data_IF_348040476519
#
_entry.id   IF_348040476519
#
_cell.length_a   1.000
_cell.length_b   1.000
_cell.length_c   1.000
_cell.angle_alpha   90.00
_cell.angle_beta   90.00
_cell.angle_gamma   90.00
#
_symmetry.space_group_name_H-M   'P 1'
#
loop_
_entity.id
_entity.type
_entity.pdbx_description
1 polymer ?
#
# COMPACT_ATOMS: atom_id res chain seq x y z
N UNK A 1 -13.01 3.46 3.94
CA UNK A 1 -13.91 3.26 4.95
C UNK A 1 -13.64 2.26 5.98
N UNK A 2 -13.44 1.06 5.20
CA UNK A 2 -12.38 -0.06 6.17
C UNK A 2 -10.75 -0.10 6.13
N UNK A 3 -9.99 0.31 6.86
CA UNK A 3 -8.68 0.31 6.96
C UNK A 3 -7.88 -0.78 7.88
N UNK A 4 -8.58 -1.25 8.56
CA UNK A 4 -8.02 -2.57 9.67
C UNK A 4 -8.69 -3.39 9.98
N UNK A 5 -8.85 -4.61 10.25
CA UNK A 5 -9.01 -5.49 11.03
C UNK A 5 -8.47 -5.75 11.86
N UNK A 6 -9.14 -6.25 13.13
CA UNK A 6 -8.62 -6.86 14.87
C UNK A 6 -9.34 -7.98 14.94
N UNK A 7 -9.10 -9.20 15.43
CA UNK A 7 -9.91 -10.44 15.50
C UNK A 7 -10.12 -11.56 15.52
N UNK A 8 -10.24 -12.51 15.64
CA UNK A 8 -10.61 -13.99 15.87
C UNK A 8 -10.78 -14.62 14.64
N UNK A 9 -10.03 -15.21 14.08
CA UNK A 9 -9.85 -15.67 12.91
C UNK A 9 -10.87 -17.01 13.11
N UNK A 10 -11.78 -17.18 12.39
CA UNK A 10 -12.96 -18.26 12.74
C UNK A 10 -12.70 -19.44 11.73
N UNK A 11 -12.02 -19.51 10.16
CA UNK A 11 -12.15 -19.96 9.67
C UNK A 11 -11.15 -19.44 8.46
N UNK A 12 -10.48 -20.44 8.00
CA UNK A 12 -9.51 -20.37 6.27
C UNK A 12 -9.86 -21.46 5.38
N UNK A 13 -10.40 -20.53 4.20
CA UNK A 13 -10.73 -20.96 2.90
C UNK A 13 -9.77 -20.86 1.83
N UNK A 14 -8.81 -20.92 1.67
CA UNK A 14 -7.68 -19.88 0.75
C UNK A 14 -8.24 -19.47 -0.15
N UNK A 15 -8.50 -18.22 -0.96
CA UNK A 15 -7.55 -17.23 -0.87
C UNK A 15 -8.36 -16.52 0.20
N UNK A 16 -9.99 -16.23 1.12
CA UNK A 16 -10.48 -15.92 2.21
C UNK A 16 -10.60 -16.70 3.20
N UNK A 17 -10.18 -15.42 4.18
CA UNK A 17 -10.56 -15.99 5.73
C UNK A 17 -11.82 -15.25 6.69
N UNK A 18 -11.78 -16.33 7.40
CA UNK A 18 -13.20 -15.27 8.13
C UNK A 18 -12.79 -14.69 9.41
N UNK A 19 -12.99 -13.30 9.88
CA UNK A 19 -12.39 -12.96 10.69
C UNK A 19 -13.56 -12.47 11.50
N UNK A 20 -14.03 -12.87 13.03
CA UNK A 20 -14.76 -12.06 13.73
C UNK A 20 -13.76 -10.76 14.57
N UNK A 21 -14.90 -9.61 14.03
CA UNK A 21 -14.28 -8.63 15.22
C UNK A 21 -15.91 -8.34 15.80
N UNK A 22 -15.51 -8.05 17.25
CA UNK A 22 -16.89 -7.72 18.04
C UNK A 22 -18.34 -8.56 17.47
N UNK A 23 -18.24 -9.60 17.31
CA UNK A 23 -19.76 -10.42 16.68
C UNK A 23 -20.04 -10.31 15.43
N UNK A 24 -19.15 -9.74 14.38
CA UNK A 24 -19.45 -9.65 13.33
C UNK A 24 -18.43 -10.55 12.06
N UNK A 25 -18.57 -11.51 11.76
CA UNK A 25 -17.97 -12.41 10.84
C UNK A 25 -17.79 -11.51 9.37
N UNK A 26 -16.27 -10.94 9.39
CA UNK A 26 -15.74 -10.46 7.50
C UNK A 26 -14.91 -11.45 7.26
N UNK A 27 -15.35 -11.65 5.69
CA UNK A 27 -15.12 -12.44 4.88
C UNK A 27 -13.54 -11.36 4.54
N UNK A 28 -12.32 -11.97 3.98
CA UNK A 28 -11.45 -11.17 3.73
C UNK A 28 -10.48 -12.40 2.27
N UNK A 29 -10.58 -11.31 1.16
CA UNK A 29 -9.43 -11.57 -0.03
C UNK A 29 -8.24 -11.64 0.66
N UNK A 30 -7.61 -12.12 0.78
CA UNK A 30 -5.87 -12.18 1.27
C UNK A 30 -5.02 -13.27 0.03
N UNK A 31 -3.45 -12.10 -0.52
CA UNK A 31 -2.96 -12.74 -1.68
C UNK A 31 -2.11 -14.07 -0.83
N UNK A 32 -2.06 -15.18 -1.67
CA UNK A 32 -1.67 -16.61 -0.80
C UNK A 32 -0.34 -16.16 0.08
N UNK A 33 0.65 -15.33 -0.60
CA UNK A 33 2.04 -15.02 0.18
C UNK A 33 1.73 -14.48 1.54
N UNK A 34 0.51 -13.21 1.62
CA UNK A 34 -0.15 -13.03 2.75
C UNK A 34 -0.61 -14.11 3.77
N UNK A 35 -1.27 -14.90 2.98
CA UNK A 35 -2.46 -15.81 3.75
C UNK A 35 -1.87 -16.95 4.54
N UNK A 36 -0.47 -17.60 4.13
CA UNK A 36 0.18 -17.96 4.99
C UNK A 36 0.89 -17.85 5.90
N UNK A 37 1.41 -16.45 6.49
CA UNK A 37 2.02 -15.75 7.68
C UNK A 37 0.47 -15.41 8.54
N UNK A 38 -0.93 -16.28 7.82
CA UNK A 38 -1.52 -15.79 8.80
C UNK A 38 -1.45 -16.56 10.42
N UNK A 39 -1.87 -16.35 11.75
CA UNK A 39 -2.02 -17.18 12.91
C UNK A 39 -2.81 -18.42 12.66
N UNK A 40 -2.67 -18.94 13.60
CA UNK A 40 -3.75 -20.53 13.96
C UNK A 40 -5.63 -19.80 13.40
N UNK A 41 -6.76 -20.59 13.10
CA UNK A 41 -7.75 -20.21 13.34
C UNK A 41 -8.18 -20.59 15.23
N UNK A 42 -9.02 -19.88 15.80
CA UNK A 42 -8.79 -19.71 16.75
C UNK A 42 -7.75 -18.46 17.35
N UNK A 43 -6.73 -18.00 17.54
CA UNK A 43 -6.20 -16.94 17.33
C UNK A 43 -6.69 -15.62 16.53
N UNK A 44 -6.39 -13.94 17.41
CA UNK A 44 -6.45 -12.86 16.94
C UNK A 44 -5.57 -12.85 15.65
N UNK A 45 -5.63 -12.19 14.73
CA UNK A 45 -5.18 -11.47 13.88
C UNK A 45 -5.61 -10.49 13.49
N UNK A 46 -4.10 -9.13 13.14
CA UNK A 46 -4.28 -7.78 12.44
C UNK A 46 -4.07 -7.83 11.03
N UNK A 47 -5.38 -6.97 10.27
CA UNK A 47 -5.06 -7.15 8.82
C UNK A 47 -5.17 -6.13 8.41
N UNK A 48 -4.27 -5.17 7.26
CA UNK A 48 -4.86 -4.28 6.89
C UNK A 48 -5.70 -4.23 5.71
N UNK A 49 -6.74 -3.72 5.64
CA UNK A 49 -8.00 -3.93 4.64
C UNK A 49 -7.67 -2.86 3.40
N UNK A 50 -7.83 -3.33 2.39
CA UNK A 50 -8.38 -2.56 1.41
C UNK A 50 -10.04 -2.55 0.92
N UNK A 51 -10.73 -2.09 1.15
CA UNK A 51 -12.65 -2.25 0.69
C UNK A 51 -12.46 -1.63 -0.75
N UNK A 52 -13.51 -2.53 -1.44
CA UNK A 52 -14.12 -2.38 -2.79
C UNK A 52 -15.24 -2.31 -2.83
N UNK A 53 -15.69 -1.15 -3.14
CA UNK A 53 -17.33 -1.17 -2.98
C UNK A 53 -17.52 -0.97 -5.44
N UNK A 54 -18.75 -1.80 -4.90
CA UNK A 54 -18.71 -2.20 -6.88
C UNK A 54 -20.68 -1.83 -6.93
N UNK A 55 -21.02 -1.22 -7.62
CA UNK A 55 -22.76 -1.80 -7.62
C UNK A 55 -23.36 -3.00 -6.89
N UNK A 56 -22.86 -4.15 -7.51
CA UNK A 56 -22.93 -5.22 -7.38
C UNK A 56 -22.17 -6.34 -6.25
N UNK A 57 -21.69 -5.38 -5.35
CA UNK A 57 -20.38 -6.07 -4.23
C UNK A 57 -20.01 -5.26 -3.53
N UNK A 58 -19.80 -5.62 -2.18
CA UNK A 58 -18.84 -5.11 -1.37
C UNK A 58 -17.49 -6.14 -0.76
N UNK A 59 -16.60 -5.74 -1.09
CA UNK A 59 -15.77 -6.92 -1.16
C UNK A 59 -14.17 -6.39 -0.20
N UNK A 60 -13.81 -7.06 1.11
CA UNK A 60 -12.94 -6.82 1.71
C UNK A 60 -11.08 -7.43 0.86
N UNK A 61 -10.12 -6.69 1.23
CA UNK A 61 -8.78 -7.55 0.24
C UNK A 61 -7.83 -7.06 1.63
N UNK A 62 -7.46 -8.10 2.59
CA UNK A 62 -6.46 -7.99 3.38
C UNK A 62 -4.59 -8.29 2.99
N UNK A 63 -3.99 -7.87 3.87
CA UNK A 63 -2.65 -8.02 3.90
C UNK A 63 -2.04 -7.77 5.47
N UNK A 64 -1.09 -8.42 5.59
CA UNK A 64 0.36 -8.62 6.77
C UNK A 64 0.28 -7.35 7.36
N UNK A 65 0.98 -6.56 6.52
CA UNK A 65 1.50 -5.48 6.22
C UNK A 65 0.82 -4.22 5.84
N UNK A 66 1.48 -2.83 5.78
CA UNK A 66 0.84 -1.71 5.15
C UNK A 66 1.46 -1.36 3.82
N UNK A 67 2.77 -2.29 3.29
CA UNK A 67 3.35 -2.01 1.78
C UNK A 67 2.89 -3.09 1.16
N UNK A 68 2.63 -4.38 1.81
CA UNK A 68 1.44 -5.08 0.59
C UNK A 68 0.11 -4.10 0.39
N UNK A 69 -0.55 -4.09 1.17
CA UNK A 69 -1.58 -3.16 0.65
C UNK A 69 -1.43 -2.10 0.21
N UNK A 70 -0.41 -1.38 0.19
CA UNK A 70 -0.07 -0.13 -0.98
C UNK A 70 0.38 -0.58 -2.41
N UNK A 71 1.08 -1.73 -2.29
CA UNK A 71 1.63 -2.04 -3.34
C UNK A 71 0.24 -2.62 -4.08
N UNK A 72 -0.55 -3.25 -3.72
CA UNK A 72 -1.92 -3.47 -4.25
C UNK A 72 -3.07 -2.74 -4.68
N UNK A 73 -2.72 -1.33 -3.95
CA UNK A 73 -3.49 -0.08 -4.46
C UNK A 73 -2.57 0.55 -5.67
N UNK A 74 -1.47 0.51 -5.69
CA UNK A 74 -0.60 1.16 -6.72
C UNK A 74 -1.08 -0.34 -8.19
N UNK A 75 -1.14 -1.64 -7.68
CA UNK A 75 -1.41 -2.40 -9.37
C UNK A 75 -2.50 -2.16 -9.57
N UNK A 76 -3.99 -1.87 -9.10
CA UNK A 76 -5.18 -1.87 -8.91
C UNK A 76 -5.41 -0.68 -9.85
N UNK A 77 -4.46 0.44 -9.61
CA UNK A 77 -4.73 1.72 -10.45
C UNK A 77 -4.40 1.53 -11.62
N UNK A 78 -3.41 0.77 -12.09
CA UNK A 78 -2.76 0.20 -13.35
C UNK A 78 -3.70 -0.14 -14.37
N UNK A 79 -4.00 0.14 -15.66
CA UNK A 79 -4.91 -0.11 -16.35
C UNK A 79 -4.71 -1.05 -16.92
N UNK A 80 -5.78 -2.37 -16.88
CA UNK A 80 -6.50 -3.73 -17.46
C UNK A 80 -5.72 -4.29 -16.20
N UNK A 81 -5.52 -4.18 -14.71
CA UNK A 81 -5.42 -4.84 -13.63
C UNK A 81 -6.39 -4.42 -12.58
N UNK A 82 -7.27 -5.29 -12.63
CA UNK A 82 -8.69 -5.43 -11.39
C UNK A 82 -8.02 -6.01 -10.03
N UNK A 83 -8.77 -5.69 -9.24
CA UNK A 83 -8.38 -6.64 -7.92
C UNK A 83 -8.30 -8.19 -7.51
N UNK A 84 -8.94 -8.60 -8.36
CA UNK A 84 -8.44 -10.21 -8.94
C UNK A 84 -7.37 -10.52 -9.48
N UNK A 85 -6.57 -9.51 -10.21
CA UNK A 85 -5.33 -9.79 -10.83
C UNK A 85 -4.46 -9.29 -10.36
N UNK A 86 -4.49 -8.30 -9.09
CA UNK A 86 -3.47 -7.89 -8.23
C UNK A 86 -3.22 -8.95 -7.07
N UNK A 87 -4.59 -9.38 -6.49
CA UNK A 87 -4.59 -10.67 -5.73
C UNK A 87 -3.47 -11.57 -6.48
N UNK A 88 -3.73 -12.37 -7.36
CA UNK A 88 -3.12 -13.42 -8.27
C UNK A 88 -1.59 -13.31 -8.77
N UNK A 89 -1.41 -11.64 -9.21
CA UNK A 89 0.12 -11.15 -9.24
C UNK A 89 0.86 -11.47 -7.50
N UNK A 90 0.17 -10.58 -6.71
CA UNK A 90 0.44 -10.96 -4.99
C UNK A 90 0.45 -12.68 -4.07
N UNK A 91 -0.19 -13.23 -5.15
CA UNK A 91 0.14 -14.44 -4.91
C UNK A 91 1.20 -15.67 -5.35
N UNK A 92 1.43 -15.41 -6.28
CA UNK A 92 2.27 -15.84 -7.58
C UNK A 92 4.11 -15.28 -7.12
N UNK A 93 3.85 -14.01 -6.81
CA UNK A 93 4.83 -13.96 -5.88
C UNK A 93 4.90 -12.80 -5.06
N UNK A 94 5.73 -12.84 -3.60
CA UNK A 94 5.91 -12.00 -2.95
C UNK A 94 6.18 -9.98 -3.42
N UNK A 95 5.50 -9.28 -2.68
CA UNK A 95 5.66 -8.12 -2.88
C UNK A 95 6.95 -7.63 -3.36
N UNK A 96 8.58 -7.89 -2.36
CA UNK A 96 9.27 -7.78 -3.10
C UNK A 96 10.41 -8.23 -4.45
N UNK A 97 9.45 -9.61 -4.50
CA UNK A 97 10.02 -10.29 -5.66
C UNK A 97 9.44 -9.43 -7.09
N UNK A 98 8.03 -9.08 -6.83
CA UNK A 98 7.53 -8.15 -7.94
C UNK A 98 8.31 -7.16 -8.29
N UNK A 99 8.25 -6.14 -6.98
CA UNK A 99 9.51 -5.03 -6.90
C UNK A 99 10.62 -5.11 -8.01
N UNK A 100 11.51 -6.27 -7.74
CA UNK A 100 12.49 -6.67 -8.20
C UNK A 100 12.55 -7.02 -9.56
N UNK A 101 11.42 -8.06 -10.24
CA UNK A 101 10.77 -7.77 -11.30
C UNK A 101 10.24 -6.93 -12.34
N UNK A 102 9.50 -5.86 -11.57
CA UNK A 102 9.68 -4.80 -12.14
C UNK A 102 10.72 -3.83 -12.60
N UNK A 103 11.49 -3.58 -11.39
CA UNK A 103 12.98 -2.97 -11.75
C UNK A 103 14.08 -3.52 -12.87
N UNK A 104 14.16 -4.76 -12.68
CA UNK A 104 15.26 -5.61 -13.55
C UNK A 104 14.37 -6.42 -15.06
N UNK A 105 13.31 -5.21 -15.31
CA UNK A 105 12.21 -5.76 -16.16
C UNK A 105 12.17 -7.33 -16.49
N UNK A 106 12.00 -8.12 -15.66
CA UNK A 106 11.74 -9.24 -15.83
C UNK A 106 10.28 -9.54 -16.55
N UNK A 107 10.11 -9.65 -17.71
CA UNK A 107 8.78 -9.77 -18.66
C UNK A 107 8.59 -11.48 -18.38
N UNK A 108 9.46 -11.88 -18.62
CA UNK A 108 9.00 -13.77 -18.46
C UNK A 108 8.40 -13.86 -17.18
N UNK A 109 9.08 -13.43 -16.04
CA UNK A 109 8.49 -14.19 -14.71
C UNK A 109 7.25 -13.71 -14.82
N UNK A 110 6.61 -12.14 -15.18
CA UNK A 110 5.16 -11.72 -14.78
C UNK A 110 3.96 -12.54 -15.73
N UNK A 111 4.72 -12.71 -16.87
CA UNK A 111 3.72 -13.60 -18.05
C UNK A 111 3.09 -14.92 -17.67
N UNK A 112 4.15 -15.43 -16.73
CA UNK A 112 3.63 -17.09 -16.11
C UNK A 112 2.76 -16.81 -15.23
N UNK A 113 2.21 -15.71 -14.86
CA UNK A 113 1.09 -15.71 -13.78
C UNK A 113 -0.62 -15.44 -14.64
N UNK A 114 -1.27 -16.67 -14.21
CA UNK A 114 -2.17 -16.49 -14.67
C UNK A 114 -3.42 -15.22 -14.96
N UNK A 115 -3.68 -15.27 -16.02
CA UNK A 115 -4.25 -14.20 -16.49
C UNK A 115 -3.18 -12.36 -16.98
N UNK A 116 -2.02 -13.04 -17.24
CA UNK A 116 -1.33 -11.70 -17.48
C UNK A 116 -0.52 -12.46 -18.75
N UNK A 117 -1.12 -11.44 -20.01
CA UNK A 117 -0.87 -12.24 -21.51
C UNK A 117 0.78 -10.75 -21.40
N UNK A 118 1.56 -10.88 -22.72
CA UNK A 118 2.56 -9.81 -22.71
C UNK A 118 2.43 -8.57 -22.83
N UNK A 119 1.24 -8.44 -23.17
CA UNK A 119 1.02 -6.46 -23.86
C UNK A 119 0.59 -6.27 -21.84
N UNK A 120 -0.09 -6.94 -20.91
CA UNK A 120 -0.63 -6.69 -19.99
C UNK A 120 1.04 -6.54 -18.89
N UNK A 121 1.98 -7.26 -19.11
CA UNK A 121 3.11 -7.68 -18.85
C UNK A 121 4.18 -6.33 -18.76
N UNK A 122 4.27 -6.26 -20.25
CA UNK A 122 4.88 -4.64 -20.64
C UNK A 122 4.32 -3.62 -19.76
N UNK A 123 3.42 -3.11 -19.89
CA UNK A 123 2.37 -2.06 -19.48
C UNK A 123 2.63 -1.98 -18.19
N UNK A 124 2.54 -3.25 -17.29
CA UNK A 124 2.79 -2.92 -15.52
C UNK A 124 3.94 -2.90 -15.55
N UNK A 125 4.83 -3.34 -16.11
CA UNK A 125 6.44 -2.69 -16.00
C UNK A 125 6.89 -1.35 -15.73
N UNK A 126 6.46 -0.92 -17.01
CA UNK A 126 6.38 0.89 -17.54
C UNK A 126 5.40 1.32 -16.20
N UNK A 127 4.54 1.24 -16.20
CA UNK A 127 3.50 1.69 -15.24
C UNK A 127 3.60 2.10 -13.59
N UNK A 128 4.32 0.43 -13.49
CA UNK A 128 4.74 0.39 -11.47
C UNK A 128 6.04 0.98 -11.86
N UNK A 129 7.15 0.89 -12.63
CA UNK A 129 8.50 1.36 -12.65
C UNK A 129 8.42 2.93 -12.05
N UNK A 130 7.77 3.34 -13.04
CA UNK A 130 7.41 5.27 -12.97
C UNK A 130 6.95 5.46 -11.45
N UNK A 131 5.61 4.82 -10.79
CA UNK A 131 5.30 4.51 -9.56
C UNK A 131 6.75 4.54 -8.40
N UNK A 132 7.55 3.24 -9.10
CA UNK A 132 8.50 3.50 -7.60
C UNK A 132 9.40 4.59 -7.85
N UNK A 133 9.18 5.21 -8.68
CA UNK A 133 10.36 6.39 -8.80
C UNK A 133 9.64 7.02 -8.25
N UNK A 134 8.54 7.61 -8.44
CA UNK A 134 7.86 8.50 -7.04
C UNK A 134 7.63 8.26 -5.61
N UNK A 135 7.71 6.88 -5.44
CA UNK A 135 7.48 5.91 -4.04
C UNK A 135 9.13 6.23 -3.09
N UNK A 136 10.03 6.73 -3.59
CA UNK A 136 11.44 7.23 -3.80
C UNK A 136 12.32 5.58 -3.10
N UNK A 137 11.48 4.49 -4.25
CA UNK A 137 12.06 3.06 -3.86
C UNK A 137 11.64 2.44 -2.55
N UNK A 138 10.90 2.88 -1.50
CA UNK A 138 11.02 2.25 -0.24
C UNK A 138 9.98 1.47 -0.20
N UNK A 139 9.62 0.83 -0.70
CA UNK A 139 8.44 0.14 -0.35
C UNK A 139 8.79 -0.91 0.47
N UNK A 140 9.98 -1.20 0.72
CA UNK A 140 11.13 -2.05 1.83
C UNK A 140 12.02 -1.43 2.39
N UNK A 141 12.58 -0.20 2.80
CA UNK A 141 13.56 -0.03 3.42
C UNK A 141 12.69 0.72 4.71
N UNK A 142 13.77 -0.06 5.74
CA UNK A 142 13.30 0.58 7.76
C UNK A 142 12.69 1.83 7.36
N UNK A 143 12.50 2.74 6.68
CA UNK A 143 12.25 4.21 7.03
C UNK A 143 10.67 4.44 6.61
N UNK A 144 9.92 3.20 6.45
CA UNK A 144 8.73 3.14 6.35
C UNK A 144 8.10 2.59 7.92
N UNK A 145 9.12 1.91 8.66
CA UNK A 145 8.31 1.68 9.96
C UNK A 145 8.65 2.74 10.82
N UNK A 146 9.06 3.90 10.49
CA UNK A 146 9.38 5.15 11.15
C UNK A 146 8.12 6.17 11.44
N UNK A 147 7.23 5.70 9.88
CA UNK A 147 6.32 6.56 10.01
C UNK A 147 5.19 6.16 10.97
N UNK A 148 4.79 5.25 11.61
CA UNK A 148 3.56 5.32 12.31
C UNK A 148 3.50 4.32 13.56
N UNK A 149 5.03 3.87 13.92
CA UNK A 149 5.26 3.44 15.32
C UNK A 149 5.83 3.92 16.54
N UNK A 150 5.81 4.98 17.45
CA UNK A 150 6.86 5.07 19.14
C UNK A 150 7.70 6.50 18.69
N UNK A 151 8.22 6.85 19.83
CA UNK A 151 8.49 8.05 19.74
C UNK A 151 10.14 7.78 19.47
N UNK A 152 10.49 7.48 18.01
CA UNK A 152 11.76 8.56 17.79
C UNK A 152 11.39 9.26 17.41
N UNK A 153 12.77 10.33 17.64
CA UNK A 153 12.26 11.85 17.39
C UNK A 153 12.49 11.53 15.54
N UNK A 154 11.57 11.89 14.73
CA UNK A 154 11.52 12.33 13.44
C UNK A 154 13.09 12.70 12.85
N UNK A 155 13.69 12.34 11.72
CA UNK A 155 14.84 13.63 11.01
C UNK A 155 13.86 14.26 10.33
N UNK A 156 14.51 15.44 10.13
CA UNK A 156 13.90 16.47 9.46
C UNK A 156 13.33 15.94 7.86
N UNK A 157 14.25 15.42 7.30
CA UNK A 157 13.96 15.12 6.24
C UNK A 157 12.56 14.02 6.00
N UNK A 158 12.52 13.52 7.17
CA UNK A 158 10.91 12.08 6.88
C UNK A 158 9.77 13.53 7.35
N UNK A 159 9.96 14.40 7.94
CA UNK A 159 8.77 15.00 8.38
C UNK A 159 8.31 16.06 7.15
N UNK A 160 9.48 16.57 6.53
CA UNK A 160 9.57 17.14 4.81
C UNK A 160 8.83 16.28 4.40
N UNK A 161 8.90 14.91 3.62
CA UNK A 161 8.16 14.21 3.11
C UNK A 161 6.93 13.93 3.74
N UNK A 162 6.90 13.70 4.41
CA UNK A 162 5.26 13.09 5.07
C UNK A 162 4.37 14.70 4.43
N UNK A 163 4.88 15.75 5.06
CA UNK A 163 4.15 17.21 4.79
C UNK A 163 3.90 17.02 3.21
N UNK A 164 5.00 16.93 2.77
CA UNK A 164 4.01 17.31 0.82
C UNK A 164 3.63 15.92 0.80
N UNK A 165 3.26 14.57 1.27
CA UNK A 165 2.58 13.85 0.91
C UNK A 165 0.97 14.53 0.93
N UNK A 166 1.13 14.89 2.10
CA UNK A 166 -0.19 15.48 2.92
C UNK A 166 -0.48 16.86 1.66
N UNK A 167 0.11 17.69 1.16
CA UNK A 167 -0.59 18.87 0.71
C UNK A 167 -0.88 18.22 -0.52
N UNK A 168 0.00 17.27 -1.31
CA UNK A 168 -0.75 16.83 -2.69
C UNK A 168 -2.30 15.94 -2.17
N UNK A 169 -2.49 15.32 -1.13
CA UNK A 169 -3.35 14.98 -0.65
C UNK A 169 -4.72 15.94 -0.52
N UNK A 170 -4.67 17.17 -0.44
CA UNK A 170 -5.04 18.36 -0.51
C UNK A 170 -5.73 19.11 -1.92
N UNK A 171 -4.63 18.30 -2.69
CA UNK A 171 -4.87 18.92 -3.98
C UNK A 171 -3.91 19.78 -4.78
N UNK A 172 -3.03 19.74 -3.90
CA UNK A 172 -1.20 20.75 -4.43
C UNK A 172 -0.63 19.98 -5.62
N UNK A 173 -0.05 20.28 -6.50
CA UNK A 173 0.57 19.91 -7.43
C UNK A 173 2.11 19.32 -6.50
N UNK A 174 2.73 18.24 -6.86
CA UNK A 174 3.95 17.66 -6.43
C UNK A 174 4.55 18.65 -6.20
N UNK A 175 5.38 19.60 -7.07
CA UNK A 175 6.35 20.21 -7.48
C UNK A 175 5.60 21.72 -6.64
N UNK A 176 4.45 21.97 -6.44
CA UNK A 176 4.30 23.00 -5.42
C UNK A 176 4.18 22.73 -4.13
N UNK A 177 3.60 21.20 -3.63
CA UNK A 177 4.10 21.49 -2.08
C UNK A 177 5.20 20.87 -2.02
N UNK A 178 6.40 20.39 -2.95
CA UNK A 178 7.64 20.28 -2.43
C UNK A 178 7.89 21.74 -2.35
N UNK A 179 7.68 22.80 -2.91
CA UNK A 179 8.34 24.04 -3.05
C UNK A 179 7.70 24.89 -1.54
N UNK A 180 6.33 24.19 -0.87
CA UNK A 180 5.89 25.14 -0.14
C UNK A 180 6.37 24.57 1.21
N UNK A 181 7.09 23.28 1.13
CA UNK A 181 7.48 22.39 2.67
C UNK A 181 8.88 23.21 2.42
N UNK A 182 9.26 23.23 1.42
CA UNK A 182 11.26 23.37 1.53
C UNK A 182 11.54 24.87 2.00
N UNK A 183 10.19 25.77 1.37
CA UNK A 183 10.46 27.17 1.91
C UNK A 183 10.37 27.68 3.71
N UNK A 184 10.07 26.68 4.41
CA UNK A 184 9.54 26.70 6.15
C UNK A 184 10.25 25.13 6.50
N UNK A 185 10.78 24.59 6.06
CA UNK A 185 11.85 23.07 6.66
C UNK A 185 12.62 23.90 7.63
N UNK A 186 12.55 23.30 8.72
CA UNK A 186 13.05 23.44 9.85
C UNK A 186 13.91 22.11 10.49
N UNK A 187 14.87 21.80 11.15
CA UNK A 187 15.47 20.56 11.28
C UNK A 187 14.55 19.97 12.21
N UNK A 188 13.64 20.75 13.35
CA UNK A 188 13.37 20.26 14.53
C UNK A 188 11.41 20.16 14.50
N UNK A 189 10.99 20.42 13.03
CA UNK A 189 9.58 21.02 12.78
C UNK A 189 9.02 19.58 12.48
N UNK A 190 7.97 19.07 13.32
CA UNK A 190 7.06 18.12 13.01
C UNK A 190 6.20 18.27 11.40
N UNK A 191 5.57 17.42 11.08
CA UNK A 191 5.01 16.83 9.49
C UNK A 191 4.00 17.66 10.02
N UNK A 192 3.23 17.89 10.85
CA UNK A 192 1.78 18.99 11.37
C UNK A 192 2.04 20.04 10.73
N UNK A 193 2.98 20.98 12.17
CA UNK A 193 3.52 21.79 11.76
C UNK A 193 4.08 22.54 10.31
N UNK A 194 4.83 22.02 9.41
CA UNK A 194 5.12 22.14 8.23
C UNK A 194 3.68 22.27 7.49
N UNK A 195 2.79 21.40 7.58
CA UNK A 195 1.74 21.21 6.69
C UNK A 195 0.95 22.46 6.91
N UNK A 196 1.10 22.76 8.57
CA UNK A 196 0.40 23.97 8.70
C UNK A 196 0.45 25.53 8.13
N UNK A 197 2.22 25.30 8.64
CA UNK A 197 2.55 26.32 7.93
C UNK A 197 2.75 26.98 6.53
N UNK A 198 2.76 25.64 5.90
CA UNK A 198 2.69 25.69 3.98
C UNK A 198 1.29 26.21 3.59
N UNK A 199 0.12 25.72 4.62
CA UNK A 199 -0.63 26.34 3.89
C UNK A 199 -1.15 27.85 4.38
N UNK A 200 -0.99 28.15 6.19
CA UNK A 200 -1.12 29.33 6.19
C UNK A 200 0.05 30.55 5.24
N UNK A 201 0.95 30.01 4.66
CA UNK A 201 2.14 30.59 3.41
C UNK A 201 1.25 30.67 2.07
N UNK A 202 0.19 29.66 1.98
CA UNK A 202 -0.18 29.74 0.69
C UNK A 202 -1.79 30.73 0.71
N UNK A 203 -2.36 31.22 1.64
CA UNK A 203 -3.46 32.05 1.60
C UNK A 203 -2.62 33.67 1.71
#
# INVERSE_FOLDING_TARGET
MIGRLRGIILEKQPPIVLLETGGVGYEVHMPMTCFYELPEAGQEAIVFTHFVVREDAQLLYGFNNKQERTLFKELIKTNGVGPKLALAILSGMSAQQFVNAVEREELGALVKLPGIGKKTAERLIVEMKDRFKGLHGDLFTPAVDLVLTSPASPTSEDAEQEAVAALVALGYKPQEASRMVSKIARPDASSETLIRDALRAAL
#
